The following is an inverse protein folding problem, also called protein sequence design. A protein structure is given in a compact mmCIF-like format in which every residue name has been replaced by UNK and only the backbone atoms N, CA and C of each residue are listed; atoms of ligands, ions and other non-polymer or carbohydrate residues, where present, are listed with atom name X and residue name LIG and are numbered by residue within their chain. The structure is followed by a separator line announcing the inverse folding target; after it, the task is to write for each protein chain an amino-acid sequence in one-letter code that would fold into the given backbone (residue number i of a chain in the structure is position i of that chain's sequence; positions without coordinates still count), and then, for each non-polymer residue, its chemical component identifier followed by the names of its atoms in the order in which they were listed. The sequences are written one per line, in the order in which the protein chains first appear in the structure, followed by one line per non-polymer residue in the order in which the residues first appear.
data_IF_551737816435
#
_entry.id   IF_551737816435
#
_cell.length_a   1.000
_cell.length_b   1.000
_cell.length_c   1.000
_cell.angle_alpha   90.00
_cell.angle_beta   90.00
_cell.angle_gamma   90.00
#
_symmetry.space_group_name_H-M   'P 1'
#
loop_
_entity.id
_entity.type
_entity.pdbx_description
1 polymer ?
#
# COMPACT_ATOMS: atom_id res chain seq x y z
N UNK A 1 0.06 13.27 0.03
CA UNK A 1 0.00 14.48 -0.96
C UNK A 1 1.73 14.57 -1.49
N UNK A 2 2.69 15.10 -0.97
CA UNK A 2 3.79 15.42 -1.28
C UNK A 2 4.32 14.65 -2.35
N UNK A 3 4.33 13.66 -2.83
CA UNK A 3 5.37 12.85 -3.75
C UNK A 3 4.78 12.57 -5.35
N UNK A 4 3.16 12.72 -5.51
CA UNK A 4 2.54 12.41 -6.44
C UNK A 4 3.22 12.59 -8.15
N UNK A 5 3.12 13.95 -7.74
CA UNK A 5 3.31 14.56 -8.94
C UNK A 5 4.65 14.10 -9.48
N UNK A 6 5.90 14.07 -8.76
CA UNK A 6 7.12 13.53 -9.13
C UNK A 6 6.97 12.26 -9.57
N UNK A 7 6.26 11.02 -8.55
CA UNK A 7 5.98 9.56 -9.25
C UNK A 7 5.36 9.53 -10.98
N UNK A 8 4.36 10.85 -10.72
CA UNK A 8 3.64 10.74 -12.44
C UNK A 8 5.23 11.46 -13.55
N UNK A 9 5.71 12.21 -13.09
CA UNK A 9 6.70 13.12 -13.81
C UNK A 9 7.63 11.75 -14.38
N UNK A 10 8.19 10.35 -13.29
CA UNK A 10 9.14 9.57 -13.49
C UNK A 10 8.17 8.45 -14.53
N UNK A 11 6.81 8.60 -14.06
CA UNK A 11 5.83 7.68 -15.11
C UNK A 11 5.82 8.34 -16.28
N UNK A 12 6.16 8.95 -16.50
CA UNK A 12 5.93 9.49 -18.26
C UNK A 12 7.40 9.84 -19.02
N UNK A 13 8.09 10.65 -18.27
CA UNK A 13 10.17 10.60 -18.89
C UNK A 13 10.14 8.88 -18.51
N UNK A 14 9.46 7.57 -18.05
CA UNK A 14 9.82 6.26 -18.09
C UNK A 14 9.18 5.59 -19.12
N UNK A 15 8.13 6.28 -19.45
CA UNK A 15 7.38 4.98 -20.84
C UNK A 15 8.14 6.46 -21.87
N UNK A 16 8.36 7.53 -21.98
CA UNK A 16 9.24 8.03 -22.85
C UNK A 16 10.90 7.35 -23.13
N UNK A 17 11.39 6.13 -22.63
CA UNK A 17 12.00 5.75 -22.57
C UNK A 17 13.25 6.62 -22.22
N UNK A 18 12.76 7.82 -21.22
CA UNK A 18 14.36 8.28 -20.66
C UNK A 18 15.03 7.61 -19.29
N UNK A 19 15.95 7.72 -19.20
CA UNK A 19 17.09 6.93 -17.84
C UNK A 19 16.78 7.46 -16.79
N UNK A 20 16.97 6.81 -15.61
CA UNK A 20 16.62 7.43 -13.99
C UNK A 20 17.45 8.81 -13.77
N UNK A 21 18.64 8.84 -14.31
CA UNK A 21 19.56 9.48 -14.14
C UNK A 21 18.96 10.99 -14.67
N UNK A 22 18.81 10.89 -16.04
CA UNK A 22 18.70 12.49 -16.49
C UNK A 22 17.27 12.59 -15.63
N UNK A 23 16.61 11.97 -15.73
CA UNK A 23 14.86 12.35 -14.70
C UNK A 23 15.08 12.37 -13.38
N UNK A 24 16.38 12.18 -12.60
CA UNK A 24 16.70 12.67 -11.52
C UNK A 24 17.16 14.25 -11.45
N UNK A 25 18.32 14.21 -12.93
CA UNK A 25 18.90 15.63 -12.70
C UNK A 25 17.86 16.67 -13.00
N UNK A 26 17.04 16.26 -14.26
CA UNK A 26 15.72 17.26 -14.53
C UNK A 26 14.59 17.48 -13.28
N UNK A 27 14.59 16.63 -12.15
CA UNK A 27 13.65 16.89 -10.82
C UNK A 27 14.42 17.69 -10.08
N UNK A 28 15.78 17.22 -9.53
CA UNK A 28 16.93 17.98 -8.79
C UNK A 28 16.64 19.59 -9.12
N UNK A 29 17.19 20.18 -11.02
CA UNK A 29 16.58 21.28 -11.23
C UNK A 29 15.61 21.98 -11.42
N UNK A 30 14.59 21.19 -10.94
CA UNK A 30 12.95 22.43 -10.81
C UNK A 30 13.00 22.38 -9.92
N UNK A 31 13.05 21.30 -8.27
CA UNK A 31 12.43 20.96 -7.32
C UNK A 31 13.41 21.17 -6.31
N UNK A 32 14.73 21.58 -6.00
CA UNK A 32 15.35 22.09 -5.11
C UNK A 32 15.24 22.90 -4.29
N UNK A 33 15.18 22.61 -2.87
CA UNK A 33 15.68 21.33 -2.11
C UNK A 33 14.81 20.35 -1.99
N UNK A 34 13.50 20.09 -2.10
CA UNK A 34 12.38 19.55 -2.48
C UNK A 34 12.61 18.28 -2.90
N UNK A 35 13.10 18.04 -4.07
CA UNK A 35 13.47 16.94 -5.31
C UNK A 35 13.99 15.42 -4.45
N UNK A 36 13.37 14.62 -5.19
CA UNK A 36 12.88 13.32 -4.82
C UNK A 36 14.45 12.60 -5.04
N UNK A 37 15.30 11.87 -3.43
CA UNK A 37 16.49 11.42 -4.15
C UNK A 37 16.72 10.52 -5.49
N UNK A 38 17.88 10.41 -5.76
CA UNK A 38 18.46 9.26 -6.79
C UNK A 38 18.02 8.18 -6.78
N UNK A 39 17.59 7.44 -5.54
CA UNK A 39 17.01 6.38 -5.27
C UNK A 39 15.77 5.61 -5.34
N UNK A 40 15.02 7.14 -4.78
CA UNK A 40 13.62 6.81 -5.20
C UNK A 40 12.94 6.88 -6.67
N UNK A 41 13.73 8.25 -7.18
CA UNK A 41 13.49 7.92 -8.96
C UNK A 41 13.90 6.56 -9.55
N UNK A 42 14.63 6.07 -9.61
CA UNK A 42 15.33 4.28 -9.80
C UNK A 42 14.30 3.62 -9.63
N UNK A 43 14.32 3.84 -8.25
CA UNK A 43 12.56 2.41 -8.34
C UNK A 43 11.64 2.63 -8.57
N UNK A 44 11.16 4.07 -8.58
CA UNK A 44 9.84 4.12 -9.63
C UNK A 44 10.05 3.48 -10.76
N UNK A 45 11.05 4.45 -11.54
CA UNK A 45 11.76 4.08 -13.10
C UNK A 45 11.29 2.65 -13.21
N UNK A 46 12.07 1.83 -12.09
CA UNK A 46 11.83 0.41 -12.58
C UNK A 46 10.96 -0.40 -12.30
N UNK A 47 9.84 0.26 -11.62
CA UNK A 47 8.65 -0.13 -11.26
C UNK A 47 7.44 -0.18 -12.59
N UNK A 48 8.00 1.19 -12.94
CA UNK A 48 7.46 1.65 -14.48
C UNK A 48 7.58 0.81 -15.46
N UNK A 49 8.79 0.70 -15.88
CA UNK A 49 9.54 -0.67 -16.55
C UNK A 49 8.83 -2.32 -16.46
N UNK A 50 8.54 -2.20 -15.21
CA UNK A 50 7.76 -3.52 -15.09
C UNK A 50 6.14 -3.38 -15.34
N UNK A 51 5.78 -2.42 -15.85
CA UNK A 51 4.47 -2.57 -16.21
C UNK A 51 3.30 -2.25 -15.03
N UNK A 52 4.46 -1.90 -13.63
CA UNK A 52 3.09 -1.76 -12.63
C UNK A 52 2.56 -0.17 -12.78
N UNK A 53 1.76 0.23 -12.96
CA UNK A 53 1.13 2.16 -13.63
C UNK A 53 0.78 2.49 -12.59
N UNK A 54 0.15 1.76 -11.22
CA UNK A 54 -0.34 2.23 -10.00
C UNK A 54 0.80 3.44 -10.02
N UNK A 55 0.52 5.03 -9.13
CA UNK A 55 1.78 6.43 -9.22
C UNK A 55 1.42 6.09 -7.85
N UNK A 56 0.59 5.35 -6.75
CA UNK A 56 0.29 5.06 -5.28
C UNK A 56 1.12 4.10 -5.06
N UNK A 57 1.54 4.24 -3.66
CA UNK A 57 2.55 3.50 -2.77
C UNK A 57 0.96 2.15 -3.14
N UNK A 58 1.62 0.70 -3.06
CA UNK A 58 0.95 -0.45 -2.75
C UNK A 58 0.55 -0.12 -1.26
N UNK A 59 -0.71 -1.08 -1.12
CA UNK A 59 -1.04 -1.40 -0.08
C UNK A 59 -0.34 -1.01 1.08
N UNK A 60 0.06 -1.08 2.29
CA UNK A 60 1.49 -1.02 2.84
C UNK A 60 0.72 -2.44 3.67
N UNK A 61 1.62 -3.65 3.71
CA UNK A 61 1.58 -4.66 4.09
C UNK A 61 1.28 -4.37 5.46
N UNK A 62 0.62 -3.50 6.31
CA UNK A 62 -0.14 -4.04 7.72
C UNK A 62 -1.13 -5.02 7.81
N UNK A 63 -1.54 -4.81 9.09
CA UNK A 63 -2.94 -5.81 9.52
C UNK A 63 -4.21 -5.56 8.20
N UNK A 64 -4.07 -6.71 7.98
CA UNK A 64 -5.57 -7.24 6.86
C UNK A 64 -6.61 -5.86 7.44
N UNK A 65 -6.95 -5.06 6.86
CA UNK A 65 -8.40 -4.49 6.95
C UNK A 65 -9.86 -5.12 7.39
N UNK A 66 -9.39 -6.43 6.55
CA UNK A 66 -10.92 -7.14 6.93
C UNK A 66 -11.01 -7.94 8.32
N UNK A 67 -9.83 -7.79 9.27
CA UNK A 67 -9.95 -7.42 10.27
C UNK A 67 -10.74 -6.55 11.43
N UNK A 68 -11.35 -5.61 11.19
CA UNK A 68 -11.63 -4.68 11.51
C UNK A 68 -12.75 -4.38 11.07
N UNK A 69 -13.83 -5.54 10.61
CA UNK A 69 -14.95 -5.36 9.99
C UNK A 69 -16.02 -5.01 10.84
N UNK A 70 -17.08 -4.47 11.57
CA UNK A 70 -18.46 -4.24 12.21
C UNK A 70 -18.80 -6.00 12.90
N UNK A 71 -18.91 -6.88 12.08
CA UNK A 71 -19.27 -8.05 12.14
C UNK A 71 -17.81 -8.29 13.03
N UNK A 72 -16.98 -9.00 12.57
CA UNK A 72 -15.85 -9.01 13.81
C UNK A 72 -15.71 -8.48 15.19
N UNK A 73 -15.95 -6.83 15.28
CA UNK A 73 -16.00 -6.01 16.46
C UNK A 73 -17.11 -6.45 17.27
N UNK A 74 -18.85 -7.29 16.45
CA UNK A 74 -19.06 -7.33 17.27
C UNK A 74 -19.12 -9.02 17.57
N UNK A 75 -18.59 -9.89 16.84
CA UNK A 75 -18.19 -11.62 17.42
C UNK A 75 -16.75 -11.16 18.43
N UNK A 76 -16.61 -10.64 18.43
CA UNK A 76 -15.37 -9.95 19.46
C UNK A 76 -15.73 -9.79 21.05
N UNK A 77 -17.14 -8.64 21.07
CA UNK A 77 -17.81 -8.01 21.77
C UNK A 77 -18.82 -9.02 22.18
N UNK A 78 -19.16 -10.21 21.85
CA UNK A 78 -20.02 -11.45 22.26
C UNK A 78 -19.24 -12.23 22.71
N UNK A 79 -17.94 -12.36 22.24
CA UNK A 79 -17.40 -13.83 23.27
C UNK A 79 -16.39 -13.03 24.64
N UNK A 80 -16.50 -12.05 24.59
CA UNK A 80 -15.57 -11.36 25.66
C UNK A 80 -17.14 -11.29 26.97
N UNK A 81 -18.50 -11.30 26.20
CA UNK A 81 -19.83 -10.76 27.25
C UNK A 81 -19.89 -12.30 27.49
N UNK A 82 -19.49 -12.95 26.38
CA UNK A 82 -19.97 -14.68 27.31
C UNK A 82 -18.58 -14.96 27.95
N UNK A 83 -17.82 -14.91 27.88
CA UNK A 83 -16.62 -15.41 28.66
C UNK A 83 -15.70 -13.92 28.74
N UNK A 84 -15.66 -13.29 29.78
CA UNK A 84 -14.43 -12.39 30.20
C UNK A 84 -13.40 -13.27 30.33
N UNK A 85 -12.80 -14.49 30.62
CA UNK A 85 -12.22 -14.59 30.62
C UNK A 85 -11.41 -15.67 29.48
N UNK A 86 -12.18 -15.09 28.34
CA UNK A 86 -11.14 -15.89 26.73
C UNK A 86 -10.13 -14.89 26.67
N UNK A 87 -8.97 -16.07 25.84
CA UNK A 87 -8.08 -15.91 25.30
C UNK A 87 -7.92 -15.09 24.06
N UNK A 88 -6.91 -14.16 24.05
CA UNK A 88 -6.48 -13.87 22.36
C UNK A 88 -6.45 -14.85 21.77
N UNK A 89 -6.36 -16.05 21.28
CA UNK A 89 -6.43 -17.13 20.91
C UNK A 89 -7.42 -17.55 20.54
N UNK A 90 -8.56 -17.78 21.65
CA UNK A 90 -9.77 -17.84 21.61
C UNK A 90 -10.49 -17.09 20.56
N UNK A 91 -10.52 -15.60 21.19
CA UNK A 91 -11.61 -14.44 20.26
C UNK A 91 -10.97 -14.40 18.84
N UNK A 92 -9.63 -14.89 18.52
CA UNK A 92 -9.01 -15.16 16.96
C UNK A 92 -9.92 -16.67 16.27
N UNK A 93 -10.28 -17.75 16.94
CA UNK A 93 -10.43 -18.61 16.59
C UNK A 93 -11.66 -18.49 16.05
N UNK A 94 -12.76 -17.34 16.94
CA UNK A 94 -14.02 -17.53 16.30
C UNK A 94 -14.37 -16.05 15.50
N UNK A 95 -13.23 -15.27 15.45
CA UNK A 95 -13.41 -14.53 14.53
C UNK A 95 -13.28 -14.76 13.37
N UNK A 96 -11.87 -15.62 13.02
CA UNK A 96 -11.46 -16.35 12.05
C UNK A 96 -12.46 -17.13 11.25
N UNK A 97 -13.47 -17.49 11.93
CA UNK A 97 -14.69 -18.64 11.35
C UNK A 97 -15.38 -17.74 10.57
N UNK A 98 -15.30 -16.47 10.73
CA UNK A 98 -15.83 -15.62 9.62
C UNK A 98 -15.58 -15.10 8.23
N UNK A 99 -14.55 -15.91 7.83
CA UNK A 99 -13.78 -15.59 6.18
C UNK A 99 -14.62 -16.44 5.20
N UNK A 100 -15.71 -16.12 4.95
CA UNK A 100 -16.37 -16.36 3.63
C UNK A 100 -14.75 -15.27 2.56
N UNK A 101 -14.72 -16.79 1.66
CA UNK A 101 -14.22 -16.07 0.88
C UNK A 101 -14.58 -14.91 0.20
N UNK A 102 -14.29 -14.00 -0.90
CA UNK A 102 -14.67 -13.15 -1.85
C UNK A 102 -14.38 -13.74 -3.24
N UNK A 103 -16.07 -13.58 -3.38
CA UNK A 103 -15.79 -14.48 -4.84
C UNK A 103 -15.40 -13.14 -5.82
N UNK A 104 -14.12 -12.86 -6.00
CA UNK A 104 -13.93 -11.87 -7.02
C UNK A 104 -12.44 -11.63 -7.45
N UNK A 105 -11.26 -12.62 -7.42
CA UNK A 105 -10.56 -12.28 -8.39
C UNK A 105 -10.83 -13.47 -9.48
N UNK A 106 -10.87 -12.85 -10.75
CA UNK A 106 -10.71 -13.70 -11.78
C UNK A 106 -9.50 -12.85 -13.10
#
# INVERSE_FOLDING_TARGET
MANEFDRYYIKIRTILGIDAKTIHEELTAALEPNAPSYRTVARWANRFREGKENVNDDPRSGRPVSELTDENIELVRQVINNDPHSTYDEIIVETSKGKKADPGES
#
